data_IF_992555830939
#
_entry.id   IF_992555830939
#
_cell.length_a   1.000
_cell.length_b   1.000
_cell.length_c   1.000
_cell.angle_alpha   90.00
_cell.angle_beta   90.00
_cell.angle_gamma   90.00
#
_symmetry.space_group_name_H-M   'P 1'
#
loop_
_entity.id
_entity.type
_entity.pdbx_description
1 polymer ?
#
# COMPACT_ATOMS: atom_id res chain seq x y z
N UNK A 1 18.12 -30.33 4.54
CA UNK A 1 18.95 -29.34 5.27
C UNK A 1 18.23 -28.06 4.58
N UNK A 2 17.46 -27.04 5.06
CA UNK A 2 15.96 -25.76 5.13
C UNK A 2 16.78 -25.22 4.15
N UNK A 3 15.20 -24.81 2.78
CA UNK A 3 15.13 -23.64 2.41
C UNK A 3 15.62 -21.95 2.66
N UNK A 4 16.34 -21.90 1.30
CA UNK A 4 16.80 -20.46 1.16
C UNK A 4 15.81 -20.13 0.00
N UNK A 5 14.68 -19.94 -0.36
CA UNK A 5 14.13 -19.62 -1.20
C UNK A 5 13.68 -17.98 -1.34
N UNK A 6 14.07 -17.26 -0.16
CA UNK A 6 13.25 -16.18 -0.06
C UNK A 6 14.19 -14.96 0.00
N UNK A 7 15.45 -14.93 -0.71
CA UNK A 7 16.48 -13.83 -0.62
C UNK A 7 16.18 -12.65 -2.00
N UNK A 8 15.97 -13.34 -3.09
CA UNK A 8 15.71 -13.15 -4.01
C UNK A 8 14.73 -11.80 -4.70
N UNK A 9 13.60 -11.58 -4.04
CA UNK A 9 12.94 -10.89 -4.34
C UNK A 9 12.33 -9.88 -3.52
N UNK A 10 13.48 -9.05 -3.13
CA UNK A 10 13.72 -7.98 -1.69
C UNK A 10 13.99 -6.36 -2.88
N UNK A 11 14.17 -6.47 -4.05
CA UNK A 11 15.20 -5.55 -4.55
C UNK A 11 13.55 -5.06 -5.41
N UNK A 12 12.64 -4.86 -5.70
CA UNK A 12 11.60 -4.31 -6.27
C UNK A 12 10.17 -4.30 -5.62
N UNK A 13 10.32 -3.37 -4.43
CA UNK A 13 9.12 -2.92 -3.87
C UNK A 13 9.53 -1.70 -3.13
N UNK A 14 8.05 -0.76 -3.13
CA UNK A 14 8.46 0.06 -2.47
C UNK A 14 7.62 0.19 -1.16
N UNK A 15 7.79 0.68 0.07
CA UNK A 15 7.33 0.42 1.49
C UNK A 15 7.32 1.93 2.02
N UNK A 16 6.27 1.63 2.84
CA UNK A 16 6.36 2.80 4.10
C UNK A 16 5.61 2.25 5.04
N UNK A 17 5.93 2.74 6.48
CA UNK A 17 5.82 2.28 7.27
C UNK A 17 5.80 3.46 8.74
N UNK A 18 5.40 2.87 9.89
CA UNK A 18 5.07 3.51 10.80
C UNK A 18 4.28 4.97 10.54
N UNK A 19 4.96 5.67 11.09
CA UNK A 19 4.78 7.25 11.10
C UNK A 19 5.09 7.98 9.60
N UNK A 20 5.76 7.81 9.15
CA UNK A 20 6.50 8.37 7.87
C UNK A 20 7.62 7.77 7.10
N UNK A 21 8.16 6.37 7.26
CA UNK A 21 9.15 6.08 7.00
C UNK A 21 8.76 5.72 5.27
N UNK A 22 9.62 6.27 4.71
CA UNK A 22 9.30 5.37 2.73
C UNK A 22 11.00 5.18 2.32
N UNK A 23 10.74 4.00 1.94
CA UNK A 23 11.51 3.37 1.27
C UNK A 23 11.19 2.86 0.03
N UNK A 24 12.07 4.09 -1.14
CA UNK A 24 11.82 3.18 -2.62
C UNK A 24 11.92 2.02 -2.85
N UNK A 25 11.68 2.21 -4.73
CA UNK A 25 12.52 1.13 -5.44
C UNK A 25 13.38 1.13 -5.43
N UNK A 26 14.24 2.41 -5.52
CA UNK A 26 15.43 2.27 -5.73
C UNK A 26 16.32 3.76 -4.42
N UNK A 27 17.41 3.44 -4.30
CA UNK A 27 17.84 4.42 -3.32
C UNK A 27 17.89 4.41 -1.98
N UNK A 28 17.98 5.16 -1.03
CA UNK A 28 18.33 5.06 0.43
C UNK A 28 16.57 5.20 1.10
N UNK A 29 16.54 5.20 2.33
CA UNK A 29 14.87 5.05 2.92
C UNK A 29 15.02 6.83 3.30
N UNK A 30 13.81 7.48 3.65
CA UNK A 30 13.89 8.64 3.65
C UNK A 30 12.14 8.92 4.90
N UNK A 31 12.45 9.62 5.38
CA UNK A 31 11.33 10.01 6.30
C UNK A 31 10.34 11.79 6.24
N UNK A 32 8.90 11.24 5.71
CA UNK A 32 8.27 12.05 5.47
C UNK A 32 7.22 12.34 6.64
N UNK A 33 7.28 13.72 6.84
CA UNK A 33 5.87 14.20 8.11
C UNK A 33 5.09 14.97 7.40
N UNK A 34 4.13 14.15 7.08
CA UNK A 34 3.47 15.41 6.50
C UNK A 34 1.89 14.40 7.02
N UNK A 35 0.36 15.67 6.81
CA UNK A 35 -0.40 15.03 7.15
C UNK A 35 -1.54 15.80 5.93
N UNK A 36 -0.94 16.08 4.89
CA UNK A 36 -0.90 16.10 3.82
C UNK A 36 -1.40 15.07 2.10
N UNK A 37 -2.37 14.90 1.99
CA UNK A 37 -1.82 13.77 0.75
C UNK A 37 -1.05 13.82 0.06
N UNK A 38 -0.59 12.46 -0.35
CA UNK A 38 0.73 12.99 -1.29
C UNK A 38 0.68 11.94 -1.80
N UNK A 39 1.01 11.56 -3.03
CA UNK A 39 1.73 10.70 -3.96
C UNK A 39 3.06 9.63 -3.37
N UNK A 40 2.88 8.83 -3.08
CA UNK A 40 3.53 7.92 -2.73
C UNK A 40 4.53 7.21 -4.29
N UNK A 41 3.37 7.17 -5.27
CA UNK A 41 3.67 6.45 -6.50
C UNK A 41 3.14 7.29 -7.47
N UNK A 42 3.69 7.20 -8.71
CA UNK A 42 2.93 7.43 -9.71
C UNK A 42 3.83 7.25 -11.32
N UNK A 43 2.82 6.25 -12.24
CA UNK A 43 3.63 6.22 -13.90
C UNK A 43 2.34 5.94 -14.27
N UNK A 44 2.76 6.51 -16.14
CA UNK A 44 2.18 6.34 -16.84
C UNK A 44 2.83 5.37 -17.78
N UNK A 45 1.24 4.66 -18.21
CA UNK A 45 2.23 3.41 -19.30
C UNK A 45 0.84 2.88 -20.17
N UNK A 46 1.15 2.78 -21.45
CA UNK A 46 -0.23 2.41 -22.62
C UNK A 46 -1.20 3.48 -22.35
N UNK A 47 -0.94 4.44 -22.17
CA UNK A 47 -2.02 5.66 -22.07
C UNK A 47 -3.26 5.84 -20.61
N UNK A 48 -2.47 4.67 -19.55
CA UNK A 48 -3.61 4.67 -18.41
C UNK A 48 -2.23 5.13 -17.45
N UNK A 49 -3.37 5.87 -16.52
CA UNK A 49 -2.82 6.57 -14.91
C UNK A 49 -2.41 5.39 -13.93
N UNK A 50 -1.46 5.47 -13.67
CA UNK A 50 -1.33 4.55 -12.33
C UNK A 50 -0.93 5.28 -11.26
N UNK A 51 -1.37 4.98 -10.02
CA UNK A 51 -0.91 6.20 -8.94
C UNK A 51 -1.18 5.51 -7.33
N UNK A 52 -0.58 5.87 -6.61
CA UNK A 52 -0.90 5.15 -4.92
C UNK A 52 -0.74 6.67 -3.99
N UNK A 53 -1.67 7.31 -3.77
CA UNK A 53 -1.48 8.51 -2.77
C UNK A 53 -1.95 8.56 -1.43
N UNK A 54 -1.08 8.83 -0.61
CA UNK A 54 -1.62 8.25 0.48
C UNK A 54 -2.03 9.34 1.44
N UNK A 55 -2.98 9.55 2.86
CA UNK A 55 -2.61 10.56 3.65
C UNK A 55 -2.85 9.60 5.13
N UNK A 56 -1.96 10.60 5.89
CA UNK A 56 -1.86 10.44 7.21
C UNK A 56 -2.65 11.39 7.89
N UNK A 57 -3.20 11.09 8.93
CA UNK A 57 -3.66 11.66 10.29
C UNK A 57 -2.57 12.81 10.93
N UNK A 58 -2.65 13.62 11.63
CA UNK A 58 -2.05 14.28 12.86
C UNK A 58 -1.29 13.74 13.37
N UNK A 59 -1.56 12.28 13.77
CA UNK A 59 -0.52 11.17 14.81
C UNK A 59 0.28 10.50 14.05
N UNK A 60 0.49 11.15 12.85
CA UNK A 60 1.30 10.25 11.48
C UNK A 60 1.09 9.11 11.20
N UNK A 61 -0.07 8.63 11.58
CA UNK A 61 -0.99 7.16 11.25
C UNK A 61 -1.60 7.56 9.70
N UNK A 62 -1.45 6.16 8.46
CA UNK A 62 -2.24 6.21 7.28
C UNK A 62 -3.72 5.96 7.50
N UNK A 63 -4.31 7.31 7.58
CA UNK A 63 -5.67 7.27 7.20
C UNK A 63 -6.55 6.94 6.16
N UNK A 64 -5.91 6.67 5.10
CA UNK A 64 -6.74 6.89 4.00
C UNK A 64 -5.27 6.24 2.65
N UNK A 65 -5.91 5.21 1.46
CA UNK A 65 -4.69 4.78 0.84
C UNK A 65 -5.89 4.90 -0.77
N UNK A 66 -5.53 6.19 -1.24
CA UNK A 66 -5.99 5.91 -2.95
C UNK A 66 -5.29 4.97 -3.75
N UNK A 67 -5.66 4.16 -4.48
CA UNK A 67 -5.03 3.58 -5.73
C UNK A 67 -5.91 3.99 -6.90
N UNK A 68 -4.76 4.08 -7.79
CA UNK A 68 -5.99 4.08 -9.39
C UNK A 68 -5.07 3.36 -10.05
N UNK A 69 -5.80 2.65 -10.69
CA UNK A 69 -5.38 1.31 -11.93
C UNK A 69 -5.97 1.89 -13.07
N UNK A 70 -5.52 1.97 -14.40
CA UNK A 70 -6.21 2.20 -15.50
C UNK A 70 -7.52 3.20 -15.23
N UNK A 71 -7.43 4.48 -15.09
CA UNK A 71 -8.82 4.62 -14.12
C UNK A 71 -9.87 4.62 -13.30
N UNK A 72 -9.75 3.05 -12.35
CA UNK A 72 -10.32 2.84 -11.23
C UNK A 72 -9.80 2.71 -10.19
N UNK A 73 -10.79 3.73 -9.45
CA UNK A 73 -10.60 4.27 -8.11
C UNK A 73 -10.54 3.54 -7.44
N UNK A 74 -9.63 2.98 -6.08
CA UNK A 74 -9.76 2.10 -5.04
C UNK A 74 -9.25 2.90 -3.55
N UNK A 75 -10.46 3.00 -2.82
CA UNK A 75 -9.92 3.76 -1.45
C UNK A 75 -9.75 2.39 -0.35
N UNK A 76 -9.02 2.76 0.21
CA UNK A 76 -8.83 2.29 1.84
C UNK A 76 -9.08 3.11 2.58
N UNK A 77 -9.74 2.99 3.30
CA UNK A 77 -10.59 4.14 4.00
C UNK A 77 -10.81 3.52 5.51
N UNK A 78 -10.71 3.65 7.05
CA UNK A 78 -11.18 3.23 7.89
C UNK A 78 -11.14 1.39 8.26
N UNK A 79 -10.37 0.62 7.60
CA UNK A 79 -10.69 -0.78 7.33
C UNK A 79 -11.67 -1.46 6.38
N UNK A 80 -12.18 -0.25 5.63
CA UNK A 80 -12.97 -0.66 4.67
C UNK A 80 -12.66 -0.66 3.31
N UNK A 81 -12.72 -1.46 2.00
CA UNK A 81 -12.19 -1.22 0.31
C UNK A 81 -13.45 -0.47 -0.26
N UNK A 82 -13.35 0.36 -1.01
CA UNK A 82 -14.48 1.03 -1.79
C UNK A 82 -13.42 1.18 -3.16
N UNK A 83 -13.98 0.38 -4.13
CA UNK A 83 -14.10 0.45 -5.80
C UNK A 83 -15.01 0.92 -6.20
N UNK A 84 -14.95 2.35 -6.55
CA UNK A 84 -15.96 3.24 -7.43
C UNK A 84 -17.35 3.04 -6.53
N UNK A 85 -16.49 3.57 -5.56
CA UNK A 85 -17.66 3.89 -4.30
C UNK A 85 -18.53 2.62 -4.16
N UNK A 86 -18.19 1.37 -4.39
CA UNK A 86 -18.60 0.66 -4.23
C UNK A 86 -18.11 -0.64 -2.49
N UNK A 87 -18.54 -0.42 -1.64
CA UNK A 87 -17.80 -1.20 -0.38
C UNK A 87 -17.82 -2.46 -0.59
N UNK A 88 -16.44 -3.32 -0.28
CA UNK A 88 -16.06 -4.36 -0.51
C UNK A 88 -16.17 -5.11 0.87
N UNK A 89 -16.17 -5.75 1.34
CA UNK A 89 -15.66 -6.68 2.80
C UNK A 89 -15.02 -7.48 2.28
N UNK A 90 -13.25 -7.65 2.47
CA UNK A 90 -12.38 -8.40 2.19
C UNK A 90 -12.80 -9.73 3.33
N UNK A 91 -12.30 -11.01 2.54
CA UNK A 91 -12.08 -12.01 3.28
C UNK A 91 -11.27 -12.06 4.16
N UNK A 92 -11.22 -11.82 5.40
CA UNK A 92 -10.00 -11.83 6.21
C UNK A 92 -9.73 -13.08 6.37
N UNK A 93 -8.59 -13.92 6.25
CA UNK A 93 -7.72 -15.28 6.55
C UNK A 93 -7.68 -15.04 8.50
N UNK A 94 -8.86 -15.66 9.00
CA UNK A 94 -8.83 -15.60 10.62
C UNK A 94 -7.73 -16.36 10.65
N UNK A 95 -6.82 -16.26 11.89
CA UNK A 95 -5.74 -17.60 12.45
C UNK A 95 -6.53 -19.10 12.33
N UNK A 96 -7.57 -19.22 12.50
CA UNK A 96 -8.46 -20.40 12.88
C UNK A 96 -8.29 -21.20 11.43
N UNK A 97 -7.68 -20.60 10.27
CA UNK A 97 -7.63 -21.41 9.10
C UNK A 97 -5.97 -22.55 9.19
N UNK A 98 -5.47 -21.86 10.01
CA UNK A 98 -4.21 -22.89 10.20
C UNK A 98 -4.08 -24.07 10.62
N UNK A 99 -4.34 -24.15 11.20
CA UNK A 99 -5.51 -25.51 12.01
C UNK A 99 -5.71 -26.87 11.72
N UNK A 100 -6.14 -26.48 10.66
CA UNK A 100 -6.30 -28.40 9.51
C UNK A 100 -6.18 -28.17 8.09
N UNK A 101 -4.51 -28.47 8.61
CA UNK A 101 -3.81 -29.62 7.42
C UNK A 101 -2.65 -30.07 7.89
#
# INVERSE_FOLDING_TARGET
>A
QKSTGWNLLSLCSLLTFGSGIVQPFKGESYYVRSDCPFKLTSFNVNRGEYSVTIWRGHNGLLVQVEIIVNKVTTLLQNGHILVQNNRFEPKQKTAASLNNK
#
